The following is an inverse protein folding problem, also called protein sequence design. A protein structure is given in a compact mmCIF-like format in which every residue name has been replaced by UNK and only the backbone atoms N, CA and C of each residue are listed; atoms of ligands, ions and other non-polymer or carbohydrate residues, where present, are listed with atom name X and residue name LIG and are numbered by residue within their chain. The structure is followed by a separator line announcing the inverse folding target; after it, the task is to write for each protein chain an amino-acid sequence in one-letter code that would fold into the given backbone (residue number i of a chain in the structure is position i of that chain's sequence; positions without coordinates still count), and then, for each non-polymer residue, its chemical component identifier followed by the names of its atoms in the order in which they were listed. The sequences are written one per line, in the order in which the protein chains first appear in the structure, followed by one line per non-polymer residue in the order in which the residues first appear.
data_IF_995699177883
#
_entry.id   IF_995699177883
#
_cell.length_a   1.000
_cell.length_b   1.000
_cell.length_c   1.000
_cell.angle_alpha   90.00
_cell.angle_beta   90.00
_cell.angle_gamma   90.00
#
_symmetry.space_group_name_H-M   'P 1'
#
loop_
_entity.id
_entity.type
_entity.pdbx_description
1 polymer ?
#
# COMPACT_ATOMS: atom_id res chain seq x y z
N UNK A 1 -21.74 -6.94 -81.03
CA UNK A 1 -21.97 -6.96 -79.74
C UNK A 1 -19.96 -7.14 -78.77
N UNK A 2 -19.74 -5.84 -78.38
CA UNK A 2 -18.62 -5.52 -77.61
C UNK A 2 -19.12 -4.50 -77.11
N UNK A 3 -19.08 -5.05 -75.58
CA UNK A 3 -19.52 -4.53 -74.67
C UNK A 3 -18.50 -3.28 -74.04
N UNK A 4 -18.96 -2.18 -73.52
CA UNK A 4 -18.80 -1.12 -72.61
C UNK A 4 -18.16 -1.96 -71.06
N UNK A 5 -17.22 -1.40 -70.20
CA UNK A 5 -16.81 -1.90 -69.22
C UNK A 5 -17.06 -0.42 -68.37
N UNK A 6 -18.35 -0.36 -67.72
CA UNK A 6 -17.86 0.92 -66.59
C UNK A 6 -16.25 0.91 -65.55
N UNK A 7 -16.16 2.11 -65.13
CA UNK A 7 -14.68 2.18 -64.52
C UNK A 7 -15.31 2.33 -63.35
N UNK A 8 -15.45 1.85 -62.53
CA UNK A 8 -15.86 2.07 -60.72
C UNK A 8 -14.75 2.84 -60.36
N UNK A 9 -14.97 4.46 -59.66
CA UNK A 9 -14.02 5.16 -59.30
C UNK A 9 -14.47 5.01 -57.42
N UNK A 10 -13.76 4.13 -57.03
CA UNK A 10 -13.28 4.05 -55.36
C UNK A 10 -13.19 5.69 -55.02
N UNK A 11 -13.98 6.22 -54.03
CA UNK A 11 -13.73 7.51 -53.30
C UNK A 11 -13.24 7.18 -52.44
N UNK A 12 -11.75 7.11 -51.62
CA UNK A 12 -11.12 7.19 -50.63
C UNK A 12 -11.76 7.80 -49.28
N UNK A 13 -12.64 7.83 -48.57
CA UNK A 13 -12.75 8.82 -47.63
C UNK A 13 -11.72 8.56 -46.69
N UNK A 14 -10.99 9.32 -46.55
CA UNK A 14 -9.86 8.66 -45.43
C UNK A 14 -10.47 9.83 -43.99
N UNK A 15 -10.54 9.27 -43.34
CA UNK A 15 -11.07 9.19 -41.95
C UNK A 15 -9.48 9.99 -41.31
N UNK A 16 -9.84 11.24 -41.12
CA UNK A 16 -8.65 11.91 -40.17
C UNK A 16 -8.85 11.28 -38.85
N UNK A 17 -8.10 10.72 -38.10
CA UNK A 17 -8.19 9.88 -36.50
C UNK A 17 -8.22 11.45 -35.68
N UNK A 18 -8.78 12.44 -35.04
CA UNK A 18 -8.70 13.80 -34.51
C UNK A 18 -7.95 12.75 -33.03
N UNK A 19 -6.71 12.38 -32.78
CA UNK A 19 -6.32 12.70 -31.31
C UNK A 19 -7.01 13.55 -30.55
N UNK A 20 -7.84 13.30 -29.82
CA UNK A 20 -7.91 14.17 -28.70
C UNK A 20 -6.88 13.95 -27.74
N UNK A 21 -5.95 14.80 -27.68
CA UNK A 21 -5.11 14.88 -26.32
C UNK A 21 -6.02 15.91 -25.44
N UNK A 22 -6.04 14.63 -24.60
CA UNK A 22 -6.11 15.30 -22.83
C UNK A 22 -5.64 16.06 -22.97
N UNK A 23 -6.47 17.10 -21.89
CA UNK A 23 -6.08 18.44 -21.78
C UNK A 23 -4.81 18.32 -20.15
N UNK A 24 -3.86 18.42 -20.50
CA UNK A 24 -2.53 18.60 -19.53
C UNK A 24 -3.46 19.61 -18.95
N UNK A 25 -4.39 19.67 -17.74
CA UNK A 25 -4.74 20.25 -16.57
C UNK A 25 -3.71 20.55 -15.86
N UNK A 26 -3.19 21.87 -15.60
CA UNK A 26 -2.10 21.98 -14.77
C UNK A 26 -2.25 21.85 -13.61
N UNK A 27 -2.26 20.48 -12.68
CA UNK A 27 -2.65 20.99 -11.51
C UNK A 27 -1.28 21.68 -10.57
N UNK A 28 -1.91 22.67 -9.87
CA UNK A 28 -1.86 23.66 -8.75
C UNK A 28 -2.34 23.03 -7.48
N UNK A 29 -1.52 24.02 -6.67
CA UNK A 29 -1.06 23.57 -5.48
C UNK A 29 -1.52 22.25 -5.03
N UNK A 30 -2.00 22.16 -3.82
CA UNK A 30 -2.91 20.68 -2.83
C UNK A 30 -3.11 19.98 -3.93
N UNK A 31 -3.80 20.41 -5.01
CA UNK A 31 -3.65 19.21 -6.04
C UNK A 31 -2.74 18.46 -6.61
N UNK A 32 -2.03 19.70 -7.36
CA UNK A 32 -0.38 18.53 -7.29
C UNK A 32 -0.33 17.54 -6.17
N UNK A 33 0.37 18.48 -5.70
CA UNK A 33 0.85 17.48 -4.54
C UNK A 33 0.04 16.26 -4.10
N UNK A 34 -1.56 16.17 -4.25
CA UNK A 34 -1.67 15.61 -3.88
C UNK A 34 -2.11 14.52 -4.44
N UNK A 35 -1.95 14.33 -5.77
CA UNK A 35 -1.90 13.13 -7.24
C UNK A 35 -0.33 12.48 -6.97
N UNK A 36 0.57 13.70 -7.18
CA UNK A 36 2.25 13.01 -7.04
C UNK A 36 2.66 12.69 -5.63
N UNK A 37 1.70 12.80 -4.44
CA UNK A 37 1.56 12.06 -3.32
C UNK A 37 1.30 10.52 -3.29
N UNK A 38 0.03 10.65 -3.86
CA UNK A 38 -0.41 9.17 -4.13
C UNK A 38 0.62 8.29 -5.24
N UNK A 39 1.29 9.22 -6.48
CA UNK A 39 2.09 8.15 -7.06
C UNK A 39 3.10 7.91 -6.26
N UNK A 40 3.81 8.77 -5.48
CA UNK A 40 5.45 8.49 -4.93
C UNK A 40 4.48 7.70 -3.63
N UNK A 41 3.55 7.46 -3.04
CA UNK A 41 3.64 7.00 -2.30
C UNK A 41 2.84 5.57 -2.40
N UNK A 42 2.79 4.95 -3.46
CA UNK A 42 2.30 3.97 -4.08
C UNK A 42 3.52 3.26 -4.55
N UNK A 43 4.84 3.78 -4.92
CA UNK A 43 5.83 3.16 -5.65
C UNK A 43 6.74 3.10 -4.68
N UNK A 44 7.41 1.88 -4.60
CA UNK A 44 8.78 1.65 -3.57
C UNK A 44 9.73 2.57 -4.24
N UNK A 45 10.13 3.25 -5.11
CA UNK A 45 10.97 3.39 -5.79
C UNK A 45 10.38 4.94 -5.47
N UNK A 46 11.14 5.83 -4.98
CA UNK A 46 10.93 7.52 -4.65
C UNK A 46 12.25 8.28 -4.70
N UNK A 47 11.83 8.93 -5.97
CA UNK A 47 13.39 9.41 -6.66
C UNK A 47 12.97 11.31 -5.79
N UNK A 48 13.76 11.80 -5.84
CA UNK A 48 14.28 13.42 -5.17
C UNK A 48 12.85 14.60 -5.75
N UNK A 49 12.19 14.41 -6.91
CA UNK A 49 10.80 14.61 -7.47
C UNK A 49 9.81 14.53 -6.25
N UNK A 50 9.95 13.31 -5.93
CA UNK A 50 8.59 13.02 -4.48
C UNK A 50 8.94 13.90 -3.65
N UNK A 51 9.85 14.58 -3.04
CA UNK A 51 10.48 15.33 -1.61
C UNK A 51 9.17 15.99 -1.47
N UNK A 52 8.73 17.10 -2.01
CA UNK A 52 7.61 17.63 -2.22
C UNK A 52 6.30 17.46 -1.62
N UNK A 53 5.78 16.77 -2.34
CA UNK A 53 4.63 15.97 -1.99
C UNK A 53 4.39 14.79 -0.85
N UNK A 54 5.65 14.11 -0.80
CA UNK A 54 5.71 13.33 0.36
C UNK A 54 5.86 13.95 1.64
N UNK A 55 6.33 15.79 1.50
CA UNK A 55 6.82 16.37 2.74
C UNK A 55 5.97 17.13 3.35
N UNK A 56 4.13 17.37 2.43
CA UNK A 56 3.09 17.84 2.01
C UNK A 56 2.77 16.95 2.98
N UNK A 57 2.45 15.66 2.54
CA UNK A 57 1.71 14.20 3.02
C UNK A 57 1.83 14.79 4.47
N UNK A 58 3.10 13.85 4.86
CA UNK A 58 3.59 13.59 6.04
C UNK A 58 3.72 15.34 7.10
N UNK A 59 3.81 16.21 6.51
CA UNK A 59 3.27 17.18 7.12
C UNK A 59 1.82 17.66 8.07
N UNK A 60 1.01 16.92 7.54
CA UNK A 60 -0.28 16.55 8.08
C UNK A 60 -0.53 15.69 9.54
N UNK A 61 -0.20 16.61 10.73
CA UNK A 61 -0.35 15.53 11.67
C UNK A 61 -1.29 16.61 12.74
N UNK A 62 -1.88 15.06 13.33
CA UNK A 62 -3.32 16.00 14.61
C UNK A 62 -2.42 15.58 15.31
N UNK A 63 -2.86 15.77 17.27
CA UNK A 63 -2.89 15.12 18.51
C UNK A 63 -3.24 13.37 18.39
N UNK A 64 -4.47 13.19 17.60
CA UNK A 64 -5.18 12.06 17.46
C UNK A 64 -4.38 11.21 16.41
N UNK A 65 -4.21 9.65 16.07
CA UNK A 65 -3.29 9.42 15.17
C UNK A 65 -5.17 9.35 13.80
N UNK A 66 -6.01 8.74 14.85
CA UNK A 66 -7.31 8.51 13.73
C UNK A 66 -7.58 9.85 12.99
N UNK A 67 -7.44 10.97 13.43
CA UNK A 67 -7.30 12.31 13.20
C UNK A 67 -6.52 12.93 11.55
N UNK A 68 -5.20 12.29 12.32
CA UNK A 68 -3.81 12.54 11.27
C UNK A 68 -4.23 11.73 10.42
N UNK A 69 -5.07 10.13 10.19
CA UNK A 69 -5.32 9.29 9.35
C UNK A 69 -6.78 9.89 8.36
N UNK A 70 -7.48 10.66 8.74
CA UNK A 70 -8.47 11.34 8.36
C UNK A 70 -8.01 12.15 7.78
N UNK A 71 -7.16 13.42 8.21
CA UNK A 71 -6.82 14.30 7.28
C UNK A 71 -5.92 13.77 6.00
N UNK A 72 -4.92 12.95 6.51
CA UNK A 72 -4.04 12.72 5.41
C UNK A 72 -4.94 12.12 4.01
N UNK A 73 -6.08 10.97 4.14
CA UNK A 73 -7.15 10.69 3.34
C UNK A 73 -7.85 11.42 2.88
N UNK A 74 -7.95 12.46 3.26
CA UNK A 74 -9.02 14.12 2.87
C UNK A 74 -7.67 14.91 2.03
N UNK A 75 -6.54 15.10 2.36
CA UNK A 75 -5.96 15.43 1.05
C UNK A 75 -5.26 14.59 -0.23
N UNK A 76 -5.20 13.21 0.16
CA UNK A 76 -5.28 12.37 -1.22
C UNK A 76 -6.12 12.48 -1.95
N UNK A 77 -7.82 12.87 -1.59
CA UNK A 77 -8.69 12.60 -2.09
C UNK A 77 -9.11 13.58 -2.75
N UNK A 78 -7.94 15.12 -2.75
CA UNK A 78 -8.18 16.00 -3.44
C UNK A 78 -7.85 15.52 -5.07
N UNK A 79 -7.10 14.51 -5.10
CA UNK A 79 -6.26 14.21 -6.21
C UNK A 79 -7.80 13.59 -7.38
N UNK A 80 -8.03 14.45 -8.70
CA UNK A 80 -9.16 13.74 -9.06
C UNK A 80 -9.33 12.26 -9.64
N UNK A 81 -7.98 11.52 -9.73
CA UNK A 81 -8.04 9.94 -9.85
C UNK A 81 -7.98 9.61 -8.74
N UNK A 82 -8.11 10.31 -7.56
CA UNK A 82 -8.36 9.12 -6.53
C UNK A 82 -9.52 8.78 -5.98
N UNK A 83 -10.86 9.10 -7.43
CA UNK A 83 -12.37 8.35 -7.65
C UNK A 83 -12.17 7.32 -8.51
N UNK A 84 -11.20 7.05 -9.44
CA UNK A 84 -11.00 6.19 -9.82
C UNK A 84 -11.37 4.37 -9.54
N UNK A 85 -11.44 3.77 -10.10
CA UNK A 85 -12.05 1.94 -9.38
C UNK A 85 -10.99 1.54 -8.58
N UNK A 86 -10.86 1.42 -7.80
CA UNK A 86 -9.32 1.16 -6.63
C UNK A 86 -8.99 1.50 -6.09
N UNK A 87 -8.80 3.19 -6.64
CA UNK A 87 -8.02 4.06 -5.58
C UNK A 87 -8.86 4.72 -4.57
N UNK A 88 -10.03 4.71 -3.89
CA UNK A 88 -10.52 4.54 -2.92
C UNK A 88 -9.44 3.52 -2.16
N UNK A 89 -10.02 2.70 -2.48
CA UNK A 89 -9.12 1.53 -1.13
C UNK A 89 -7.57 1.87 -1.25
N UNK A 90 -6.69 1.70 -2.52
CA UNK A 90 -5.31 2.39 -2.06
C UNK A 90 -5.56 3.76 -1.21
N UNK A 91 -6.05 4.60 -1.56
CA UNK A 91 -5.75 6.01 -0.53
C UNK A 91 -5.83 5.95 0.88
N UNK A 92 -6.96 4.88 0.93
CA UNK A 92 -7.66 4.42 2.17
C UNK A 92 -6.46 4.02 3.36
N UNK A 93 -5.94 2.65 2.16
CA UNK A 93 -4.30 1.90 2.66
C UNK A 93 -3.31 2.80 2.97
N UNK A 94 -3.08 3.91 2.16
CA UNK A 94 -2.29 4.60 2.05
C UNK A 94 -2.32 5.43 3.48
N UNK A 95 -3.28 6.50 3.77
CA UNK A 95 -3.43 7.07 5.07
C UNK A 95 -3.38 6.20 6.09
N UNK A 96 -3.75 4.59 5.79
CA UNK A 96 -3.55 4.03 7.39
C UNK A 96 -1.94 3.50 7.48
N UNK A 97 -0.87 4.07 6.43
CA UNK A 97 0.61 3.88 6.53
C UNK A 97 1.22 2.76 5.46
N UNK A 98 0.24 2.09 4.77
CA UNK A 98 0.19 0.69 3.59
C UNK A 98 2.12 1.50 2.68
N UNK A 99 2.29 2.61 2.88
CA UNK A 99 3.67 2.74 2.49
C UNK A 99 5.24 2.62 2.85
N UNK A 100 4.33 1.61 4.65
CA UNK A 100 5.59 1.24 5.63
C UNK A 100 5.24 -0.15 6.15
N UNK A 101 4.88 -0.93 5.08
CA UNK A 101 4.98 -2.32 5.50
C UNK A 101 5.83 -3.47 4.88
N UNK A 102 7.37 -3.06 5.16
CA UNK A 102 8.58 -3.53 5.27
C UNK A 102 8.56 -4.26 6.98
N UNK A 103 9.37 -5.05 6.82
CA UNK A 103 9.46 -6.54 7.81
C UNK A 103 9.80 -5.05 9.10
N UNK A 104 10.60 -4.39 9.01
CA UNK A 104 11.52 -3.08 9.91
C UNK A 104 9.97 -2.67 10.86
N UNK A 105 9.66 -2.22 10.01
CA UNK A 105 8.27 -1.83 10.57
C UNK A 105 7.11 -2.48 11.24
N UNK A 106 6.94 -3.54 10.26
CA UNK A 106 6.18 -4.46 11.04
C UNK A 106 6.22 -5.10 12.32
N UNK A 107 7.57 -5.51 12.49
CA UNK A 107 8.03 -6.14 13.37
C UNK A 107 8.06 -4.79 14.65
N UNK A 108 8.42 -3.52 14.44
CA UNK A 108 8.10 -2.61 15.36
C UNK A 108 6.62 -2.60 15.77
N UNK A 109 5.32 -2.40 14.85
CA UNK A 109 4.49 -1.92 14.95
C UNK A 109 3.76 -2.73 15.44
N UNK A 110 3.50 -4.22 15.23
CA UNK A 110 2.96 -5.42 15.50
C UNK A 110 3.14 -5.88 16.66
N UNK A 111 4.55 -5.71 17.60
CA UNK A 111 4.68 -6.29 18.86
C UNK A 111 3.30 -6.40 20.06
N UNK A 112 3.21 -7.71 20.51
CA UNK A 112 2.16 -7.86 21.35
C UNK A 112 2.35 -8.79 22.31
N UNK A 113 1.35 -8.89 23.80
CA UNK A 113 2.15 -9.00 24.12
C UNK A 113 0.74 -10.93 24.85
N UNK A 114 1.17 -11.79 25.62
CA UNK A 114 -0.10 -12.45 25.87
C UNK A 114 0.71 -13.53 26.90
N UNK A 115 -0.59 -13.90 27.84
CA UNK A 115 0.00 -15.23 28.74
C UNK A 115 -0.09 -16.31 28.26
N UNK A 116 0.94 -16.94 28.82
CA UNK A 116 1.13 -18.62 28.62
C UNK A 116 1.10 -19.77 29.57
N UNK A 117 0.90 -20.71 29.94
CA UNK A 117 1.26 -21.90 31.36
C UNK A 117 2.01 -22.21 30.51
N UNK A 118 3.48 -21.93 31.02
CA UNK A 118 4.53 -22.84 30.87
C UNK A 118 4.74 -23.96 31.80
N UNK A 119 4.89 -24.88 31.79
CA UNK A 119 5.27 -26.19 32.83
C UNK A 119 6.52 -26.87 32.27
N UNK A 120 7.33 -26.51 33.68
CA UNK A 120 8.45 -27.21 33.32
C UNK A 120 8.63 -27.87 34.24
N UNK A 121 9.42 -29.54 34.36
CA UNK A 121 10.09 -30.34 35.22
C UNK A 121 10.67 -30.39 36.03
N UNK A 122 10.18 -30.19 37.24
CA UNK A 122 11.55 -30.07 38.77
C UNK A 122 11.72 -31.23 39.49
N UNK A 123 12.76 -30.72 40.47
CA UNK A 123 13.34 -31.77 41.25
C UNK A 123 14.38 -33.02 40.23
N UNK A 124 15.05 -34.06 41.40
CA UNK A 124 16.40 -34.71 41.18
C UNK A 124 15.87 -35.29 39.95
N UNK A 125 14.58 -36.02 39.98
CA UNK A 125 14.71 -37.03 39.23
C UNK A 125 12.85 -36.52 37.79
N UNK A 126 12.82 -35.20 37.93
CA UNK A 126 11.67 -34.60 37.08
C UNK A 126 10.53 -35.37 37.36
N UNK A 127 10.23 -35.34 38.08
CA UNK A 127 8.92 -36.33 38.72
C UNK A 127 8.08 -35.13 38.93
N UNK A 128 8.43 -33.83 39.28
CA UNK A 128 7.42 -33.07 39.17
C UNK A 128 7.37 -31.78 38.66
N UNK A 129 6.16 -31.59 38.48
CA UNK A 129 5.94 -30.39 37.38
C UNK A 129 5.36 -29.11 37.76
N UNK A 130 6.22 -28.10 37.58
CA UNK A 130 5.92 -26.62 38.08
C UNK A 130 5.26 -25.65 37.20
N UNK A 131 4.12 -25.04 36.73
CA UNK A 131 3.44 -24.40 36.25
C UNK A 131 3.11 -23.01 36.38
N UNK A 132 3.54 -22.07 35.56
CA UNK A 132 3.61 -20.81 35.75
C UNK A 132 2.77 -20.14 34.82
N UNK A 133 2.26 -19.34 34.82
CA UNK A 133 1.65 -18.13 33.75
C UNK A 133 2.87 -16.99 33.98
N UNK A 134 3.31 -17.02 32.65
CA UNK A 134 4.31 -15.73 32.18
C UNK A 134 4.04 -15.10 30.92
N UNK A 135 3.90 -14.20 31.00
CA UNK A 135 3.78 -13.15 29.99
C UNK A 135 4.55 -12.60 28.82
N UNK A 136 4.57 -13.36 27.73
CA UNK A 136 5.32 -13.50 26.68
C UNK A 136 5.39 -12.37 25.54
N UNK A 137 6.08 -11.34 25.11
CA UNK A 137 5.74 -10.29 23.89
C UNK A 137 6.14 -11.30 22.45
N UNK A 138 5.49 -11.02 21.65
CA UNK A 138 5.66 -11.67 20.08
C UNK A 138 5.19 -10.90 19.23
N UNK A 139 5.44 -11.05 17.72
CA UNK A 139 5.31 -9.96 16.80
C UNK A 139 3.92 -10.98 16.00
N UNK A 140 2.67 -9.99 15.84
CA UNK A 140 1.49 -10.64 15.71
C UNK A 140 2.17 -11.38 14.19
N UNK A 141 1.56 -12.47 13.69
CA UNK A 141 1.91 -12.87 12.04
C UNK A 141 0.24 -12.42 11.30
N UNK A 142 -0.69 -11.86 12.07
CA UNK A 142 -1.44 -11.54 10.95
C UNK A 142 -1.35 -10.37 10.25
N UNK A 143 -0.74 -10.27 9.13
CA UNK A 143 -0.62 -8.82 8.19
C UNK A 143 -1.77 -8.03 8.40
N UNK A 144 -1.62 -6.57 8.36
CA UNK A 144 -2.69 -5.51 8.47
C UNK A 144 -3.39 -5.40 7.22
N UNK A 145 -4.55 -4.99 7.53
CA UNK A 145 -5.71 -5.41 6.41
C UNK A 145 -4.64 -4.24 5.21
N UNK A 146 -4.54 -3.51 5.60
CA UNK A 146 -4.20 -1.92 4.44
C UNK A 146 -2.87 -2.43 3.93
N UNK A 147 -1.95 -3.75 4.85
CA UNK A 147 -0.95 -3.99 3.90
C UNK A 147 -1.33 -4.82 2.82
N UNK A 148 -2.14 -5.78 3.01
CA UNK A 148 -2.47 -7.23 2.07
C UNK A 148 -2.95 -5.68 1.11
N UNK A 149 -4.09 -4.99 1.31
CA UNK A 149 -4.54 -4.14 -0.17
C UNK A 149 -3.85 -3.74 -1.08
N UNK A 150 -2.52 -2.81 -0.25
CA UNK A 150 -1.83 -2.75 -0.89
C UNK A 150 -0.78 -2.78 -1.61
N UNK A 151 -0.45 -4.57 -1.17
CA UNK A 151 0.43 -5.61 -1.88
C UNK A 151 -0.24 -5.76 -3.12
N UNK A 152 -2.05 -5.91 -3.19
CA UNK A 152 -2.57 -6.67 -3.81
C UNK A 152 -3.09 -5.37 -5.24
N UNK A 153 -3.18 -4.18 -5.08
CA UNK A 153 -3.47 -2.97 -5.65
C UNK A 153 -2.27 -2.85 -7.13
N UNK A 154 -3.35 -2.95 -8.25
CA UNK A 154 -3.45 -2.52 -9.50
C UNK A 154 -2.18 -1.53 -9.71
N UNK A 155 -2.82 -0.32 -8.66
CA UNK A 155 -1.82 0.91 -9.02
C UNK A 155 -0.45 0.88 -8.17
N UNK A 156 -0.28 -0.09 -7.64
CA UNK A 156 1.33 -0.05 -6.62
C UNK A 156 2.16 -0.68 -7.83
N UNK A 157 3.62 0.10 -7.83
CA UNK A 157 4.71 -0.25 -8.17
C UNK A 157 5.97 -0.79 -7.16
N UNK A 158 6.46 -2.56 -7.66
CA UNK A 158 7.58 -2.44 -6.87
C UNK A 158 7.53 -2.04 -5.36
N UNK A 159 6.62 -2.51 -4.68
CA UNK A 159 6.44 -2.21 -3.14
C UNK A 159 7.41 -3.70 -2.78
N UNK A 160 7.86 -3.19 -1.21
CA UNK A 160 8.27 -4.23 -0.57
C UNK A 160 6.70 -5.40 -0.15
N UNK A 161 7.49 -6.48 -0.09
CA UNK A 161 6.83 -7.54 -0.17
C UNK A 161 7.42 -8.56 1.31
N UNK A 162 6.76 -8.54 1.80
CA UNK A 162 7.08 -9.42 3.49
C UNK A 162 6.00 -10.63 3.79
N UNK A 163 6.77 -11.58 4.29
CA UNK A 163 6.26 -12.83 4.84
C UNK A 163 6.09 -13.20 6.17
N UNK A 164 5.68 -13.44 7.08
CA UNK A 164 6.16 -14.02 8.31
C UNK A 164 6.61 -15.53 8.17
N UNK A 165 7.91 -15.55 9.01
CA UNK A 165 9.00 -16.81 9.37
C UNK A 165 8.97 -17.08 10.86
N UNK A 166 9.13 -18.05 11.34
CA UNK A 166 9.03 -19.02 12.45
C UNK A 166 7.61 -19.00 13.30
N UNK A 167 7.84 -19.39 14.50
CA UNK A 167 6.76 -19.26 15.67
C UNK A 167 6.96 -18.19 16.51
N UNK A 168 5.48 -17.56 16.19
CA UNK A 168 5.44 -16.43 17.33
C UNK A 168 5.95 -16.65 18.80
N UNK A 169 5.45 -17.54 19.32
CA UNK A 169 6.14 -17.70 20.74
C UNK A 169 7.50 -18.28 20.84
N UNK A 170 8.52 -18.22 20.20
CA UNK A 170 9.49 -18.65 19.52
C UNK A 170 10.26 -17.86 18.67
N UNK A 171 9.94 -16.78 18.65
CA UNK A 171 10.61 -15.34 17.94
C UNK A 171 10.42 -14.98 16.59
N UNK A 172 9.59 -15.80 16.34
CA UNK A 172 8.28 -15.32 14.46
C UNK A 172 8.95 -13.97 14.41
N UNK A 173 8.78 -13.92 12.81
CA UNK A 173 9.01 -12.12 13.03
C UNK A 173 9.02 -12.08 11.48
N UNK A 174 8.31 -10.63 10.83
CA UNK A 174 8.43 -10.26 9.27
C UNK A 174 10.08 -10.33 8.68
N UNK A 175 9.97 -10.54 7.70
CA UNK A 175 11.29 -10.29 6.60
C UNK A 175 10.36 -9.92 5.24
N UNK A 176 11.34 -9.45 4.65
CA UNK A 176 11.04 -8.84 3.58
C UNK A 176 11.63 -10.22 2.13
N UNK A 177 10.61 -10.06 1.73
CA UNK A 177 10.88 -10.61 0.04
C UNK A 177 10.73 -9.80 -1.11
N UNK A 178 11.70 -10.54 -2.06
CA UNK A 178 11.86 -10.03 -3.06
C UNK A 178 10.67 -10.06 -4.15
#
# INVERSE_FOLDING_TARGET
MNKLKPVLAACLVSVTFMANAESTDILTGDVRLSCEAILCLSSGDRPSECAPSIKRYFSIKEEKMKDTIRKRKDFLSICPSSKEKGMPELVNAIANGAGRCDAKELNRVMRRTKTIRKCEKIGIWQKEQSCKDITITYIEPKKPKYCSTYEQQDWTYKIDQVKYVGNPEQGGRWVNIK
#
